data_IF_333810719920
#
_entry.id   IF_333810719920
#
_cell.length_a   1.000
_cell.length_b   1.000
_cell.length_c   1.000
_cell.angle_alpha   90.00
_cell.angle_beta   90.00
_cell.angle_gamma   90.00
#
_symmetry.space_group_name_H-M   'P 1'
#
loop_
_entity.id
_entity.type
_entity.pdbx_description
1 polymer ?
#
# COMPACT_ATOMS: atom_id res chain seq x y z
N UNK A 1 0.41 -3.11 -15.80
CA UNK A 1 0.77 -1.50 -15.29
C UNK A 1 0.23 -0.63 -14.95
N UNK A 2 0.59 0.64 -15.06
CA UNK A 2 -0.06 2.02 -14.74
C UNK A 2 -0.75 2.48 -16.17
N UNK A 3 -0.54 1.98 -17.51
CA UNK A 3 -0.89 2.13 -18.51
C UNK A 3 -2.63 1.60 -18.24
N UNK A 4 -2.52 0.39 -17.57
CA UNK A 4 -4.29 0.26 -17.61
C UNK A 4 -5.01 1.45 -16.70
N UNK A 5 -4.57 2.17 -15.66
CA UNK A 5 -5.25 3.16 -15.58
C UNK A 5 -5.28 4.50 -16.25
N UNK A 6 -4.62 4.39 -16.88
CA UNK A 6 -4.26 5.87 -18.39
C UNK A 6 -5.44 5.08 -19.37
N UNK A 7 -5.92 3.79 -19.95
CA UNK A 7 -6.64 3.64 -20.46
C UNK A 7 -8.24 3.68 -19.79
N UNK A 8 -8.19 3.96 -18.54
CA UNK A 8 -9.03 3.93 -17.51
C UNK A 8 -10.07 5.00 -17.62
N UNK A 9 -8.97 6.21 -18.27
CA UNK A 9 -9.35 7.46 -17.58
C UNK A 9 -8.68 8.12 -16.81
N UNK A 10 -7.46 7.55 -15.90
CA UNK A 10 -6.52 8.26 -14.69
C UNK A 10 -5.55 9.39 -15.54
N UNK A 11 -5.37 10.12 -14.96
CA UNK A 11 -4.27 10.71 -15.02
C UNK A 11 -2.84 10.76 -14.35
N UNK A 12 -1.80 10.53 -14.78
CA UNK A 12 -0.30 10.36 -13.53
C UNK A 12 -0.11 11.28 -13.90
N UNK A 13 0.61 11.74 -12.34
CA UNK A 13 1.53 12.82 -11.81
C UNK A 13 2.74 11.84 -10.77
N UNK A 14 3.68 11.99 -11.44
CA UNK A 14 4.55 11.12 -9.85
C UNK A 14 5.19 12.34 -9.39
N UNK A 15 5.35 11.94 -8.17
CA UNK A 15 5.99 12.49 -7.20
C UNK A 15 7.16 11.88 -6.20
N UNK A 16 8.19 12.62 -5.18
CA UNK A 16 9.10 11.38 -4.74
C UNK A 16 9.16 12.17 -3.05
N UNK A 17 8.86 11.26 -2.13
CA UNK A 17 9.09 10.84 -0.75
C UNK A 17 10.29 11.54 -0.04
N UNK A 18 11.15 11.25 -0.81
CA UNK A 18 12.28 12.11 -1.05
C UNK A 18 12.59 13.37 -1.53
N UNK A 19 12.37 14.04 -2.75
CA UNK A 19 12.74 15.08 -3.18
C UNK A 19 11.88 15.99 -3.03
N UNK A 20 10.29 15.63 -2.61
CA UNK A 20 9.39 16.32 -3.29
C UNK A 20 8.76 16.97 -1.52
N UNK A 21 7.91 18.21 -1.31
CA UNK A 21 7.68 18.65 -0.35
C UNK A 21 6.59 18.24 0.23
N UNK A 22 5.71 17.37 -0.97
CA UNK A 22 4.05 16.73 -0.61
C UNK A 22 3.57 16.50 -1.62
N UNK A 23 2.84 15.62 -1.37
CA UNK A 23 1.77 15.09 -2.69
C UNK A 23 1.40 15.72 -3.52
N UNK A 24 1.08 15.56 -4.82
CA UNK A 24 0.72 16.77 -5.73
C UNK A 24 -0.21 16.88 -5.54
N UNK A 25 -0.65 18.72 -5.88
CA UNK A 25 -2.28 18.86 -5.92
C UNK A 25 -2.90 18.12 -6.91
N UNK A 26 -4.61 18.13 -6.73
CA UNK A 26 -5.67 17.78 -7.57
C UNK A 26 -5.27 16.77 -7.82
N UNK A 27 -4.83 15.78 -7.18
CA UNK A 27 -4.99 13.97 -7.12
C UNK A 27 -5.82 13.75 -6.09
N UNK A 28 -6.59 12.75 -6.63
CA UNK A 28 -7.57 11.60 -5.80
C UNK A 28 -7.55 10.37 -5.66
N UNK A 29 -6.16 10.13 -5.64
CA UNK A 29 -5.44 8.94 -5.39
C UNK A 29 -4.23 9.02 -5.19
N UNK A 30 -3.47 7.72 -4.44
CA UNK A 30 -2.33 7.65 -4.16
C UNK A 30 -1.79 6.58 -4.61
N UNK A 31 -0.81 6.23 -5.35
CA UNK A 31 -0.26 4.74 -5.48
C UNK A 31 1.39 4.80 -5.16
N UNK A 32 1.72 4.29 -3.99
CA UNK A 32 3.42 3.63 -3.74
C UNK A 32 3.70 2.81 -3.98
N UNK A 33 4.51 2.42 -4.99
CA UNK A 33 5.09 1.70 -5.49
C UNK A 33 6.50 1.00 -4.27
N UNK A 34 7.00 -0.41 -5.04
CA UNK A 34 8.01 -0.62 -4.78
C UNK A 34 9.58 -0.22 -4.34
N UNK A 35 10.55 -0.62 -4.10
CA UNK A 35 11.40 0.61 -3.66
C UNK A 35 12.44 -0.06 -2.26
N UNK A 36 13.51 0.72 -1.80
CA UNK A 36 13.67 0.21 -0.38
C UNK A 36 13.98 1.84 0.07
N UNK A 37 13.11 1.59 1.16
CA UNK A 37 12.52 3.07 2.20
C UNK A 37 14.06 2.59 3.46
N UNK A 38 14.33 1.48 3.54
CA UNK A 38 14.92 1.27 4.73
C UNK A 38 16.28 1.75 4.40
N UNK A 39 16.62 2.14 2.90
CA UNK A 39 18.12 2.79 2.63
C UNK A 39 18.21 4.08 2.52
N UNK A 40 16.75 4.47 2.56
CA UNK A 40 16.46 5.98 2.58
C UNK A 40 15.78 6.27 3.89
N UNK A 41 15.64 5.36 4.55
CA UNK A 41 14.85 5.78 5.48
C UNK A 41 15.19 6.94 6.85
N UNK A 42 16.00 7.57 6.88
CA UNK A 42 16.51 8.83 7.70
C UNK A 42 16.03 10.09 6.89
N UNK A 43 16.23 9.70 5.41
CA UNK A 43 15.87 11.49 4.86
C UNK A 43 14.25 11.02 4.60
N UNK A 44 13.43 9.84 4.67
CA UNK A 44 11.95 9.92 4.57
C UNK A 44 11.70 10.53 5.65
N UNK A 45 11.95 9.54 7.10
CA UNK A 45 11.71 9.91 8.26
C UNK A 45 12.07 11.74 8.54
N UNK A 46 12.62 12.45 7.98
CA UNK A 46 13.45 13.93 8.12
C UNK A 46 12.07 14.67 7.00
N UNK A 47 11.83 14.31 6.39
CA UNK A 47 10.27 14.92 5.34
C UNK A 47 9.07 14.89 6.13
N UNK A 48 9.14 15.57 7.24
CA UNK A 48 8.00 15.87 7.88
C UNK A 48 6.58 16.39 7.18
N UNK A 49 7.19 17.38 5.99
CA UNK A 49 6.28 18.17 5.07
C UNK A 49 5.23 16.72 4.07
N UNK A 50 6.15 16.19 3.84
CA UNK A 50 5.09 14.95 3.10
C UNK A 50 4.65 13.89 3.72
N UNK A 51 5.40 13.62 4.79
CA UNK A 51 4.25 12.75 6.00
C UNK A 51 3.23 13.40 5.96
N UNK A 52 3.09 14.67 6.18
CA UNK A 52 2.06 15.81 6.82
C UNK A 52 0.60 15.22 5.20
N UNK A 53 0.99 15.61 4.16
CA UNK A 53 0.24 15.85 3.15
C UNK A 53 -0.09 14.64 2.78
N UNK A 54 0.47 13.19 3.28
CA UNK A 54 0.46 11.93 3.38
C UNK A 54 -1.24 11.80 4.48
N UNK A 55 -0.90 12.05 5.45
CA UNK A 55 -1.35 11.93 6.47
C UNK A 55 -2.95 12.78 6.48
N UNK A 56 -2.53 13.85 6.19
CA UNK A 56 -4.21 15.15 5.63
C UNK A 56 -4.98 13.99 4.32
N UNK A 57 -4.39 13.42 3.24
CA UNK A 57 -4.82 12.43 2.40
C UNK A 57 -5.49 11.47 2.86
N UNK A 58 -5.02 10.50 3.82
CA UNK A 58 -5.85 9.95 4.77
C UNK A 58 -6.92 10.17 5.08
N UNK A 59 -6.97 11.04 5.92
CA UNK A 59 -7.87 11.91 6.46
C UNK A 59 -9.08 12.19 5.95
N UNK A 60 -8.67 12.48 4.65
CA UNK A 60 -9.56 12.85 3.62
C UNK A 60 -10.46 12.11 3.07
N UNK A 61 -9.53 10.47 3.33
CA UNK A 61 -10.56 9.11 2.94
C UNK A 61 -10.19 8.80 1.32
N UNK A 62 -8.83 9.91 0.86
CA UNK A 62 -8.55 9.18 -0.03
C UNK A 62 -7.98 7.85 -0.41
N UNK A 63 -8.22 7.23 -1.73
CA UNK A 63 -7.94 6.21 -1.98
C UNK A 63 -6.32 6.07 -1.60
N UNK A 64 -5.28 4.83 -1.42
CA UNK A 64 -4.62 5.41 -0.88
C UNK A 64 -3.96 3.12 -1.44
N UNK A 65 -3.24 3.10 -2.24
CA UNK A 65 -2.87 1.60 -2.38
C UNK A 65 -1.54 1.89 -2.13
N UNK A 66 -0.56 0.68 -1.50
CA UNK A 66 1.25 0.72 -1.71
C UNK A 66 1.50 -0.80 -1.83
N UNK A 67 2.44 -1.25 -2.24
CA UNK A 67 3.32 -2.13 -2.51
C UNK A 67 4.72 -2.27 -2.16
N UNK A 68 5.15 -3.08 -1.47
CA UNK A 68 6.59 -3.20 -0.79
C UNK A 68 6.97 -2.25 -0.12
N UNK A 69 7.94 -1.72 -0.56
CA UNK A 69 8.76 -0.90 -0.11
C UNK A 69 7.44 0.50 0.52
N UNK A 70 6.50 0.50 -0.78
CA UNK A 70 5.47 1.63 -0.44
C UNK A 70 4.94 1.51 1.27
N UNK A 71 4.51 0.07 1.05
CA UNK A 71 3.91 -0.48 2.19
C UNK A 71 4.63 -0.28 3.60
N UNK A 72 5.80 -0.32 3.82
CA UNK A 72 7.12 -0.57 4.94
C UNK A 72 6.72 0.99 4.78
N UNK A 73 6.74 1.99 4.19
CA UNK A 73 6.92 3.73 3.94
C UNK A 73 5.59 3.92 5.32
N UNK A 74 4.32 3.66 4.29
CA UNK A 74 2.92 4.08 5.09
C UNK A 74 2.96 3.35 6.82
N UNK A 75 3.80 1.99 7.03
CA UNK A 75 3.90 2.31 8.25
C UNK A 75 3.90 3.04 9.49
N UNK A 76 4.37 2.58 10.69
CA UNK A 76 4.46 3.43 11.81
C UNK A 76 6.42 3.60 12.05
N UNK A 77 6.74 3.03 11.60
CA UNK A 77 8.27 3.04 11.46
C UNK A 77 8.93 1.36 10.89
N UNK A 78 10.44 1.69 10.75
CA UNK A 78 10.81 0.69 10.23
C UNK A 78 12.41 0.39 11.04
N UNK A 79 12.55 -0.86 11.59
CA UNK A 79 13.70 -1.46 11.94
C UNK A 79 14.76 -1.75 11.54
N UNK A 80 16.25 -0.93 10.96
CA UNK A 80 16.78 -1.79 10.38
C UNK A 80 17.67 -2.59 10.72
N UNK A 81 18.76 -3.20 9.82
CA UNK A 81 19.65 -4.16 10.18
C UNK A 81 20.44 -4.17 11.40
N UNK A 82 20.60 -2.92 12.02
CA UNK A 82 21.28 -2.67 13.65
C UNK A 82 20.27 -2.54 14.28
N UNK A 83 18.76 -2.97 14.22
CA UNK A 83 17.62 -2.45 15.31
C UNK A 83 16.97 -0.97 15.48
N UNK A 84 17.83 0.11 14.65
CA UNK A 84 17.57 1.75 15.01
C UNK A 84 16.16 1.55 14.06
N UNK A 85 14.99 1.99 14.87
CA UNK A 85 13.90 2.47 14.49
C UNK A 85 13.56 4.53 13.76
N UNK A 86 13.40 3.70 12.52
CA UNK A 86 13.30 5.28 12.05
C UNK A 86 11.48 5.35 11.74
N UNK A 87 10.84 6.40 12.15
CA UNK A 87 9.71 6.90 12.10
C UNK A 87 8.56 6.84 10.69
N UNK A 88 8.03 6.48 9.95
CA UNK A 88 7.79 6.43 9.05
C UNK A 88 6.05 7.31 8.59
N UNK A 89 5.29 7.12 8.02
CA UNK A 89 3.60 7.91 7.56
C UNK A 89 3.31 7.80 8.95
N UNK A 90 3.17 6.24 9.40
CA UNK A 90 2.45 5.81 10.80
C UNK A 90 0.99 5.87 10.21
N UNK A 91 0.45 5.95 8.81
CA UNK A 91 -1.17 5.49 8.80
C UNK A 91 -1.60 4.06 8.80
N UNK A 92 -0.77 3.13 8.73
CA UNK A 92 -1.08 1.35 9.06
C UNK A 92 -0.07 1.46 10.22
N UNK A 93 -1.07 0.35 11.15
CA UNK A 93 -0.70 0.45 12.57
C UNK A 93 -0.23 -1.15 12.62
N UNK A 94 1.23 -1.04 11.79
CA UNK A 94 1.96 -2.38 12.15
C UNK A 94 4.02 -1.14 11.96
N UNK A 95 4.60 -1.94 12.14
CA UNK A 95 6.56 -1.76 12.00
C UNK A 95 6.79 -3.03 11.07
N UNK A 96 7.69 -2.71 10.18
CA UNK A 96 8.44 -3.31 9.27
C UNK A 96 10.36 -3.70 10.06
N UNK A 97 10.58 -4.96 10.02
CA UNK A 97 11.47 -5.38 10.69
C UNK A 97 12.66 -5.97 9.28
N UNK A 98 13.85 -5.36 9.14
CA UNK A 98 14.71 -5.73 8.49
C UNK A 98 15.37 -6.62 8.73
N UNK A 99 15.92 -7.86 7.39
CA UNK A 99 16.22 -8.96 7.91
C UNK A 99 17.30 -9.35 6.98
N UNK A 100 18.30 -9.69 7.16
CA UNK A 100 19.76 -10.02 6.20
C UNK A 100 18.97 -11.12 5.39
N UNK A 101 18.31 -12.29 5.65
CA UNK A 101 17.90 -13.54 4.27
C UNK A 101 16.49 -12.69 4.25
N UNK A 102 16.45 -13.02 3.10
CA UNK A 102 15.40 -13.02 2.39
C UNK A 102 14.39 -13.40 2.87
N UNK A 103 13.45 -13.01 2.98
CA UNK A 103 11.92 -13.99 3.91
C UNK A 103 11.03 -14.72 3.27
N UNK A 104 10.87 -13.90 2.31
CA UNK A 104 9.43 -14.38 1.45
C UNK A 104 10.09 -14.27 -0.14
N UNK A 105 9.43 -15.19 -1.21
CA UNK A 105 9.72 -14.86 -2.81
C UNK A 105 8.48 -15.85 -2.92
N UNK A 106 8.20 -15.39 -4.31
CA UNK A 106 7.28 -16.75 -4.93
C UNK A 106 5.99 -16.00 -5.41
N UNK A 107 5.60 -16.62 -5.98
CA UNK A 107 3.64 -16.14 -6.64
C UNK A 107 2.68 -16.86 -5.56
N UNK A 108 1.55 -16.21 -5.25
CA UNK A 108 0.78 -16.24 -4.42
C UNK A 108 -0.35 -16.25 -5.20
N UNK A 109 -1.69 -16.38 -4.59
CA UNK A 109 -3.24 -16.26 -4.99
C UNK A 109 -3.54 -15.61 -3.74
N UNK A 110 -3.84 -14.65 -3.54
CA UNK A 110 -4.52 -12.77 -2.78
C UNK A 110 -5.75 -13.21 -2.86
N UNK A 111 -6.55 -13.74 -1.96
CA UNK A 111 -7.95 -13.86 -1.45
C UNK A 111 -8.32 -12.62 -1.00
N UNK A 112 -8.78 -11.65 -1.06
CA UNK A 112 -9.74 -10.22 -0.61
C UNK A 112 -10.89 -10.89 0.80
N UNK A 113 -10.13 -10.82 1.95
CA UNK A 113 -10.98 -10.80 2.78
C UNK A 113 -12.15 -10.07 3.68
N UNK A 114 -12.35 -8.83 2.86
CA UNK A 114 -13.44 -8.06 3.36
C UNK A 114 -13.41 -6.73 1.97
N UNK A 115 -14.45 -5.86 1.68
CA UNK A 115 -14.65 -5.47 0.74
C UNK A 115 -13.49 -3.85 0.92
N UNK A 116 -12.63 -3.75 -0.18
CA UNK A 116 -11.60 -2.49 -0.09
C UNK A 116 -11.56 -1.98 -1.37
N UNK A 117 -10.30 -0.96 -1.88
CA UNK A 117 -10.25 -0.55 -2.85
C UNK A 117 -9.89 -1.10 -4.14
N UNK A 118 -9.43 -2.36 -3.59
CA UNK A 118 -9.06 -3.64 -4.73
C UNK A 118 -10.26 -4.21 -5.49
N UNK A 119 -10.99 -4.45 -4.28
CA UNK A 119 -12.11 -5.63 -5.45
C UNK A 119 -13.21 -5.72 -3.99
N UNK A 120 -13.87 -7.09 -4.13
CA UNK A 120 -14.87 -7.61 -3.05
C UNK A 120 -14.08 -8.45 -2.42
N UNK A 121 -15.12 -8.86 -1.26
CA UNK A 121 -14.90 -9.92 -0.20
C UNK A 121 -14.68 -11.48 -1.21
N UNK A 122 -13.45 -12.13 -1.05
CA UNK A 122 -13.66 -13.53 -2.20
C UNK A 122 -13.33 -13.29 -3.44
N UNK A 123 -13.19 -11.91 -3.80
CA UNK A 123 -12.20 -11.79 -5.32
C UNK A 123 -10.67 -12.64 -4.98
N UNK A 124 -10.43 -12.89 -6.04
CA UNK A 124 -8.47 -13.75 -6.26
C UNK A 124 -7.90 -12.62 -6.68
N UNK A 125 -6.85 -11.81 -6.46
CA UNK A 125 -5.63 -11.31 -7.42
C UNK A 125 -4.51 -12.28 -7.03
N UNK A 126 -3.67 -12.82 -8.34
CA UNK A 126 -2.57 -12.69 -8.49
C UNK A 126 -0.92 -12.24 -8.58
N UNK A 127 -0.05 -12.67 -7.65
CA UNK A 127 0.60 -11.65 -7.69
C UNK A 127 1.95 -12.03 -7.00
N UNK A 128 2.89 -11.64 -6.88
CA UNK A 128 4.44 -12.01 -6.55
C UNK A 128 5.07 -11.55 -5.12
N UNK A 129 5.48 -12.17 -4.33
CA UNK A 129 6.23 -11.70 -2.63
C UNK A 129 7.39 -12.11 -3.46
N UNK A 130 8.30 -10.92 -2.70
CA UNK A 130 9.73 -10.85 -2.59
C UNK A 130 10.08 -9.58 -1.80
N UNK A 131 10.40 -9.91 -0.40
CA UNK A 131 11.17 -8.70 0.13
C UNK A 131 11.60 -9.65 1.85
N UNK A 132 12.78 -9.21 2.06
CA UNK A 132 13.87 -9.09 3.46
C UNK A 132 13.26 -8.93 4.44
N UNK A 133 12.53 -7.72 4.69
CA UNK A 133 11.50 -7.30 5.86
C UNK A 133 10.43 -8.53 6.00
N UNK A 134 9.88 -8.19 7.84
CA UNK A 134 9.18 -9.07 7.95
C UNK A 134 8.04 -8.22 8.92
N UNK A 135 6.82 -7.85 8.50
CA UNK A 135 5.66 -7.55 9.06
C UNK A 135 5.57 -7.51 10.92
N UNK A 136 5.38 -6.73 11.75
CA UNK A 136 5.51 -7.02 12.86
C UNK A 136 4.50 -6.06 14.08
N UNK A 137 4.36 -5.91 15.03
CA UNK A 137 2.88 -5.73 15.68
C UNK A 137 1.94 -5.67 15.01
N UNK A 138 1.81 -6.69 14.59
CA UNK A 138 0.28 -7.00 13.69
C UNK A 138 -0.54 -8.40 14.44
N UNK A 139 -0.27 -8.50 15.96
CA UNK A 139 -0.94 -9.76 17.01
C UNK A 139 -2.05 -9.60 17.55
N UNK A 140 -2.41 -8.63 17.33
CA UNK A 140 -3.81 -8.17 17.84
C UNK A 140 -4.87 -8.71 16.63
N UNK A 141 -6.28 -9.68 17.20
CA UNK A 141 -7.20 -10.84 16.86
C UNK A 141 -7.58 -8.87 15.86
N UNK A 142 -7.71 -7.84 16.13
CA UNK A 142 -8.87 -6.91 15.25
C UNK A 142 -7.52 -6.52 14.26
N UNK A 143 -6.27 -6.67 13.98
CA UNK A 143 -5.71 -6.39 12.60
C UNK A 143 -6.37 -6.60 11.67
N UNK A 144 -7.02 -5.52 10.71
CA UNK A 144 -7.93 -5.78 9.55
C UNK A 144 -6.71 -6.36 8.70
N UNK A 145 -6.45 -7.63 8.80
CA UNK A 145 -5.88 -8.32 7.29
C UNK A 145 -6.76 -8.02 5.94
N UNK A 146 -5.68 -7.32 4.95
CA UNK A 146 -6.23 -7.82 3.81
C UNK A 146 -7.00 -8.57 2.67
N UNK A 147 -5.77 -9.74 3.14
CA UNK A 147 -5.69 -10.73 2.24
C UNK A 147 -5.40 -12.44 2.93
N UNK A 148 -5.95 -13.25 2.37
CA UNK A 148 -5.60 -14.49 2.88
C UNK A 148 -4.80 -14.84 1.30
N UNK A 149 -3.21 -15.10 1.71
CA UNK A 149 -2.41 -15.28 0.71
C UNK A 149 -2.09 -16.87 0.41
N UNK A 150 -2.48 -17.57 -0.76
CA UNK A 150 -2.01 -19.35 -0.75
C UNK A 150 -0.95 -19.03 -1.58
N UNK A 151 -0.05 -20.14 -1.15
CA UNK A 151 1.79 -20.06 -1.84
C UNK A 151 1.25 -20.69 -3.35
N UNK A 152 1.65 -20.43 -4.22
CA UNK A 152 1.83 -20.99 -5.57
C UNK A 152 2.63 -22.84 -5.32
N UNK A 153 3.41 -22.66 -5.28
CA UNK A 153 4.32 -23.96 -4.51
C UNK A 153 3.77 -24.67 -3.72
N UNK A 154 3.53 -24.32 -2.57
CA UNK A 154 2.90 -25.68 -1.82
C UNK A 154 1.56 -25.19 -1.51
N UNK A 155 0.67 -24.83 -1.66
CA UNK A 155 -0.70 -24.27 -1.02
C UNK A 155 -0.55 -23.97 0.55
N UNK A 156 0.69 -23.93 0.69
CA UNK A 156 0.69 -22.90 2.44
C UNK A 156 -0.40 -21.44 2.23
N UNK A 157 -0.99 -21.30 3.15
CA UNK A 157 -2.09 -20.21 3.54
C UNK A 157 -1.83 -19.39 4.78
N UNK A 158 -1.67 -18.19 4.22
CA UNK A 158 -1.57 -17.24 5.65
C UNK A 158 -1.93 -16.11 5.44
N UNK A 159 -2.36 -15.15 6.22
CA UNK A 159 -2.95 -13.63 6.33
C UNK A 159 -1.70 -13.02 5.76
N UNK A 160 -2.06 -12.14 5.33
CA UNK A 160 -1.28 -10.85 4.53
C UNK A 160 -1.66 -9.35 4.21
N UNK A 161 -1.00 -8.52 4.25
CA UNK A 161 -1.54 -6.89 4.17
C UNK A 161 -2.44 -6.01 4.92
N UNK A 162 -2.54 -4.77 4.70
CA UNK A 162 -3.60 -4.11 5.61
C UNK A 162 -4.87 -3.68 4.92
N UNK A 163 -5.98 -3.86 5.22
CA UNK A 163 -7.11 -3.45 4.17
C UNK A 163 -7.89 -2.75 4.92
N UNK A 164 -7.83 -1.08 5.67
CA UNK A 164 -8.92 -0.20 6.52
C UNK A 164 -8.94 1.01 5.99
N UNK A 165 -10.94 1.10 5.26
CA UNK A 165 -11.30 2.21 4.85
C UNK A 165 -10.91 2.53 3.60
N UNK A 166 -10.03 3.31 3.41
CA UNK A 166 -9.87 4.05 1.92
C UNK A 166 -7.76 3.15 1.27
N UNK A 167 -7.64 2.63 2.73
CA UNK A 167 -6.23 1.96 2.15
C UNK A 167 -6.19 0.69 2.08
N UNK A 168 -4.82 0.14 1.22
CA UNK A 168 -4.94 -1.21 0.81
C UNK A 168 -3.43 -1.35 0.76
N UNK A 169 -2.31 -1.77 1.20
CA UNK A 169 -1.14 -2.08 1.72
C UNK A 169 -0.87 -3.65 1.68
N UNK A 170 0.20 -3.97 1.08
CA UNK A 170 0.88 -5.55 1.57
C UNK A 170 2.28 -5.39 0.57
N UNK A 171 2.94 -6.91 1.17
CA UNK A 171 4.54 -7.57 0.20
C UNK A 171 3.89 -7.87 -1.22
N UNK A 172 2.78 -7.65 -1.54
CA UNK A 172 2.49 -8.26 -2.92
C UNK A 172 2.78 -7.34 -4.33
N UNK A 173 3.24 -7.77 -4.88
CA UNK A 173 3.25 -7.43 -5.96
C UNK A 173 2.39 -7.54 -7.25
N UNK A 174 1.74 -6.43 -7.71
CA UNK A 174 0.69 -6.82 -8.56
C UNK A 174 1.08 -6.60 -9.74
N UNK A 175 1.11 -7.05 -10.52
CA UNK A 175 1.26 -6.47 -12.30
C UNK A 175 0.28 -5.45 -12.77
N UNK A 176 -0.38 -4.37 -12.22
CA UNK A 176 -1.00 -3.60 -11.60
C UNK A 176 -2.37 -4.27 -11.62
N UNK A 177 -2.08 -4.36 -10.52
CA UNK A 177 -3.78 -4.73 -9.69
C UNK A 177 -4.17 -5.81 -10.32
N UNK A 178 -3.65 -6.91 -10.81
CA UNK A 178 -3.41 -8.92 -11.06
C UNK A 178 -4.68 -8.34 -12.64
N UNK A 179 -5.58 -7.68 -12.38
CA UNK A 179 -6.42 -8.00 -13.83
C UNK A 179 -7.11 -6.57 -13.94
N UNK A 180 -7.51 -6.65 -15.21
CA UNK A 180 -8.44 -5.14 -15.87
C UNK A 180 -9.68 -4.95 -14.79
N UNK A 181 -10.46 -5.99 -13.97
CA UNK A 181 -11.37 -6.00 -13.40
C UNK A 181 -10.69 -5.40 -11.87
N UNK A 182 -9.98 -5.47 -11.35
CA UNK A 182 -9.26 -5.09 -10.40
C UNK A 182 -9.35 -3.46 -10.75
N UNK A 183 -8.00 -3.13 -11.93
CA UNK A 183 -7.81 -1.88 -11.74
C UNK A 183 -9.34 -1.18 -12.39
N UNK A 184 -10.73 -1.37 -12.89
CA UNK A 184 -11.63 -0.91 -13.30
C UNK A 184 -12.39 -0.56 -11.85
N UNK A 185 -12.21 -1.61 -10.54
CA UNK A 185 -12.93 -1.17 -9.45
C UNK A 185 -11.88 -0.10 -8.75
N UNK A 186 -10.97 -0.21 -8.70
CA UNK A 186 -10.02 0.93 -7.79
C UNK A 186 -10.36 2.35 -8.87
N UNK A 187 -10.46 2.28 -10.28
CA UNK A 187 -10.68 3.49 -10.86
C UNK A 187 -12.54 3.99 -10.60
N UNK A 188 -12.92 3.38 -10.03
CA UNK A 188 -14.74 3.28 -9.65
C UNK A 188 -14.36 4.17 -8.50
N UNK A 189 -13.68 3.42 -7.37
CA UNK A 189 -13.39 4.10 -6.05
C UNK A 189 -13.14 5.37 -6.32
N UNK A 190 -12.12 5.81 -7.14
CA UNK A 190 -11.21 6.95 -7.15
C UNK A 190 -12.44 7.96 -7.54
N UNK A 191 -13.37 7.31 -8.54
CA UNK A 191 -14.09 8.70 -8.89
C UNK A 191 -15.45 8.90 -7.93
N UNK A 192 -15.67 7.74 -7.24
CA UNK A 192 -16.32 7.99 -5.87
C UNK A 192 -16.52 8.92 -4.92
N UNK A 193 -14.78 8.83 -4.89
CA UNK A 193 -14.07 10.08 -3.93
C UNK A 193 -13.78 11.42 -3.78
N UNK A 194 -14.20 11.59 -5.48
CA UNK A 194 -13.74 12.83 -6.35
C UNK A 194 -14.87 13.86 -6.23
N UNK A 195 -16.00 12.37 -6.19
CA UNK A 195 -17.59 12.94 -6.50
C UNK A 195 -17.83 13.09 -4.84
N UNK A 196 -17.70 12.52 -4.27
CA UNK A 196 -17.65 13.00 -2.26
C UNK A 196 -17.21 14.27 -2.05
N UNK A 197 -16.40 14.74 -2.64
CA UNK A 197 -15.62 15.60 -2.26
C UNK A 197 -16.18 17.01 -3.31
N UNK A 198 -16.63 17.17 -3.93
CA UNK A 198 -17.65 17.74 -4.62
C UNK A 198 -18.90 18.38 -4.57
N UNK A 199 -19.65 17.02 -3.64
CA UNK A 199 -20.70 17.20 -2.79
C UNK A 199 -20.79 17.95 -1.55
N UNK A 200 -19.26 17.92 -0.99
CA UNK A 200 -19.64 18.68 0.04
C UNK A 200 -18.94 20.23 0.32
N UNK A 201 -18.54 20.55 -1.19
CA UNK A 201 -18.16 21.75 -1.39
C UNK A 201 -19.27 22.26 -2.08
N UNK A 202 -20.74 21.93 -2.26
CA UNK A 202 -22.07 22.40 -2.63
C UNK A 202 -22.55 22.33 -1.18
#
# INVERSE_FOLDING_TARGET
SLAQLENLGAKLKFFSPLEDEAIPVDVDALIFGGGFPEVFAQELMQNTSMIKSIRKANERKMPIYAECGGFMYLMQGIYDFEQRFYEMVGIIPAKAQMNKKLQTVGYVKAKILQDNILGKQNDEIKGHEFHFSTQIDTQDESFPWAFEFTKMRNNMKYKAGYAKDNIVGSYLHLHFLGSKQNAKYFVEKIRAYKKSLEMEEN
#
